data_IF_793448969224
#
_entry.id   IF_793448969224
#
_cell.length_a   1.000
_cell.length_b   1.000
_cell.length_c   1.000
_cell.angle_alpha   90.00
_cell.angle_beta   90.00
_cell.angle_gamma   90.00
#
_symmetry.space_group_name_H-M   'P 1'
#
loop_
_entity.id
_entity.type
_entity.pdbx_description
1 polymer ?
#
# COMPACT_ATOMS: atom_id res chain seq x y z
N UNK A 1 2.97 36.11 -19.52
CA UNK A 1 2.09 35.84 -20.82
C UNK A 1 1.13 36.12 -20.95
N UNK A 2 0.58 36.49 -22.13
CA UNK A 2 -1.13 37.68 -22.33
C UNK A 2 -1.96 36.91 -23.08
N UNK A 3 -3.34 36.35 -22.32
CA UNK A 3 -3.54 36.10 -22.76
C UNK A 3 -5.17 37.32 -24.17
N UNK A 4 -5.23 37.00 -25.06
CA UNK A 4 -5.74 37.78 -26.05
C UNK A 4 -7.09 37.60 -26.79
N UNK A 5 -8.22 39.09 -26.61
CA UNK A 5 -9.26 38.08 -27.47
C UNK A 5 -9.17 38.79 -28.54
N UNK A 6 -9.44 37.42 -29.63
CA UNK A 6 -9.17 37.45 -31.05
C UNK A 6 -10.38 37.69 -31.70
N UNK A 7 -10.91 38.20 -32.52
CA UNK A 7 -11.72 38.80 -33.44
C UNK A 7 -11.63 38.44 -34.55
N UNK A 8 -12.43 37.42 -35.08
CA UNK A 8 -12.28 36.94 -37.06
C UNK A 8 -13.87 37.63 -37.70
N UNK A 9 -14.14 38.01 -38.20
CA UNK A 9 -15.30 38.29 -39.08
C UNK A 9 -15.42 37.00 -40.08
N UNK A 10 -16.65 36.73 -39.81
CA UNK A 10 -17.78 35.58 -40.10
C UNK A 10 -17.75 35.81 -42.25
N UNK A 11 -17.80 34.84 -42.59
CA UNK A 11 -17.87 34.60 -44.14
C UNK A 11 -19.27 35.36 -45.01
N UNK A 12 -20.13 35.91 -43.89
CA UNK A 12 -21.41 37.06 -44.20
C UNK A 12 -21.23 38.46 -43.81
N UNK A 13 -19.77 38.89 -43.55
CA UNK A 13 -19.22 40.03 -42.71
C UNK A 13 -20.30 41.07 -41.48
N UNK A 14 -20.89 39.94 -41.36
CA UNK A 14 -22.09 40.63 -40.30
C UNK A 14 -22.13 40.23 -38.77
N UNK A 15 -21.05 39.54 -39.00
CA UNK A 15 -20.32 38.93 -37.26
C UNK A 15 -18.76 39.34 -37.22
N UNK A 16 -18.40 39.44 -35.74
CA UNK A 16 -17.26 39.08 -35.55
C UNK A 16 -17.33 38.04 -34.39
N UNK A 17 -17.06 36.53 -34.88
CA UNK A 17 -16.86 35.43 -34.32
C UNK A 17 -15.17 35.69 -33.02
N UNK A 18 -15.65 35.45 -31.57
CA UNK A 18 -14.60 35.37 -30.98
C UNK A 18 -13.86 34.39 -30.60
N UNK A 19 -12.81 34.61 -29.87
CA UNK A 19 -11.94 33.18 -29.41
C UNK A 19 -10.58 33.49 -28.91
N UNK A 20 -10.15 33.29 -27.58
CA UNK A 20 -9.14 33.28 -26.86
C UNK A 20 -7.99 32.99 -27.61
N UNK A 21 -6.51 33.61 -27.43
CA UNK A 21 -5.64 33.04 -27.92
C UNK A 21 -4.26 33.52 -26.81
N UNK A 22 -3.57 32.45 -26.96
CA UNK A 22 -3.01 31.99 -25.53
C UNK A 22 -1.55 31.54 -26.48
N UNK A 23 -0.37 32.81 -26.15
CA UNK A 23 0.99 32.80 -26.50
C UNK A 23 1.67 31.50 -25.17
N UNK A 24 2.28 30.62 -26.32
CA UNK A 24 2.87 29.70 -25.25
C UNK A 24 4.34 29.73 -25.81
N UNK A 25 5.14 30.75 -25.92
CA UNK A 25 6.34 30.98 -26.28
C UNK A 25 6.76 30.73 -27.77
N UNK A 26 7.79 30.33 -27.97
CA UNK A 26 8.44 30.11 -29.60
C UNK A 26 8.86 28.39 -29.64
N UNK A 27 8.65 28.23 -31.24
CA UNK A 27 8.71 27.07 -31.60
C UNK A 27 9.80 27.36 -32.84
N UNK A 28 11.40 26.71 -32.66
CA UNK A 28 12.24 26.79 -34.28
C UNK A 28 12.43 25.67 -34.77
N UNK A 29 11.89 26.25 -36.12
CA UNK A 29 12.30 25.65 -37.34
C UNK A 29 13.27 24.75 -37.64
N UNK A 30 13.41 23.55 -38.17
CA UNK A 30 14.86 23.10 -38.42
C UNK A 30 15.72 23.92 -39.46
N UNK A 31 14.95 25.36 -39.63
CA UNK A 31 15.85 26.20 -40.68
C UNK A 31 16.16 26.94 -39.61
N UNK A 32 16.19 27.49 -38.28
CA UNK A 32 16.70 28.48 -37.66
C UNK A 32 15.68 29.34 -37.67
N UNK A 33 14.34 29.55 -38.27
CA UNK A 33 13.80 30.17 -37.77
C UNK A 33 12.36 29.86 -36.69
N UNK A 34 12.47 30.94 -35.78
CA UNK A 34 11.82 30.97 -34.67
C UNK A 34 10.21 31.84 -35.20
N UNK A 35 9.03 30.48 -35.18
CA UNK A 35 7.33 30.99 -34.74
C UNK A 35 7.42 31.04 -33.95
N UNK A 36 6.41 31.44 -32.99
CA UNK A 36 5.83 32.08 -31.78
C UNK A 36 4.18 31.19 -32.14
N UNK A 37 4.54 30.39 -30.93
CA UNK A 37 4.02 28.75 -30.62
C UNK A 37 2.18 29.72 -30.18
N UNK A 38 1.47 29.62 -30.23
CA UNK A 38 -0.15 30.13 -30.37
C UNK A 38 -1.26 28.97 -30.31
N UNK A 39 -1.73 28.63 -29.37
CA UNK A 39 -2.59 28.14 -28.64
C UNK A 39 -4.07 29.15 -29.07
N UNK A 40 -5.24 28.59 -29.52
CA UNK A 40 -6.73 29.42 -30.03
C UNK A 40 -7.71 28.45 -29.35
N UNK A 41 -8.45 28.73 -28.41
CA UNK A 41 -9.89 28.65 -28.31
C UNK A 41 -11.10 29.34 -28.85
N UNK A 42 -11.76 28.63 -29.29
CA UNK A 42 -13.09 29.47 -29.92
C UNK A 42 -14.04 29.97 -28.98
N UNK A 43 -14.74 30.59 -28.60
CA UNK A 43 -15.93 31.33 -27.49
C UNK A 43 -17.17 31.46 -28.53
N UNK A 44 -18.12 30.65 -27.84
CA UNK A 44 -19.58 30.55 -28.05
C UNK A 44 -20.28 31.99 -28.08
N UNK A 45 -19.27 32.99 -28.74
CA UNK A 45 -19.78 34.63 -27.95
C UNK A 45 -19.75 35.29 -29.84
N UNK A 46 -20.58 36.39 -30.17
CA UNK A 46 -20.22 36.99 -31.53
C UNK A 46 -20.59 38.07 -31.03
N UNK A 47 -19.89 39.29 -31.73
CA UNK A 47 -20.22 40.36 -32.10
C UNK A 47 -20.81 40.88 -33.54
N UNK A 48 -22.10 41.87 -33.47
CA UNK A 48 -22.07 42.41 -34.68
C UNK A 48 -21.30 43.67 -34.97
N UNK A 49 -20.88 43.58 -36.22
CA UNK A 49 -19.41 44.05 -36.56
C UNK A 49 -20.37 45.10 -37.01
N UNK A 50 -21.94 46.14 -37.17
CA UNK A 50 -22.25 47.27 -36.93
C UNK A 50 -23.57 47.01 -36.52
N UNK A 51 -23.03 47.33 -34.99
CA UNK A 51 -24.94 47.34 -34.43
C UNK A 51 -25.53 48.72 -34.63
N UNK A 52 -26.73 48.59 -35.33
CA UNK A 52 -27.56 49.31 -35.60
C UNK A 52 -28.93 50.27 -34.60
N UNK A 53 -29.19 48.78 -34.18
CA UNK A 53 -30.06 48.82 -33.25
C UNK A 53 -29.86 49.08 -31.58
N UNK A 54 -30.61 49.63 -30.62
CA UNK A 54 -30.55 49.63 -29.17
C UNK A 54 -29.82 48.15 -28.54
N UNK A 55 -31.25 47.40 -29.36
CA UNK A 55 -30.44 45.88 -28.92
C UNK A 55 -29.61 45.25 -28.84
N UNK A 56 -28.93 45.96 -30.13
CA UNK A 56 -27.51 45.12 -30.86
C UNK A 56 -26.33 45.85 -30.13
N UNK A 57 -26.39 47.39 -29.78
CA UNK A 57 -25.59 47.63 -28.85
C UNK A 57 -25.54 47.35 -27.57
N UNK A 58 -26.64 46.91 -26.87
CA UNK A 58 -26.67 45.89 -25.53
C UNK A 58 -26.00 44.66 -25.48
N UNK A 59 -26.35 44.15 -26.68
CA UNK A 59 -25.90 42.88 -27.12
C UNK A 59 -24.35 42.57 -26.60
N UNK A 60 -23.63 43.40 -27.89
CA UNK A 60 -22.17 43.84 -27.87
C UNK A 60 -21.61 44.09 -26.56
N UNK A 61 -22.36 44.83 -25.89
CA UNK A 61 -21.92 45.46 -24.43
C UNK A 61 -21.92 44.36 -23.48
N UNK A 62 -22.76 43.84 -23.26
CA UNK A 62 -22.51 42.33 -22.60
C UNK A 62 -21.90 41.39 -22.76
N UNK A 63 -21.70 40.81 -24.22
CA UNK A 63 -21.01 39.96 -24.73
C UNK A 63 -19.31 40.53 -24.62
N UNK A 64 -19.07 41.81 -24.65
CA UNK A 64 -17.53 42.44 -24.07
C UNK A 64 -17.59 41.72 -23.07
N UNK A 65 -18.31 42.53 -22.56
CA UNK A 65 -18.02 42.20 -20.48
C UNK A 65 -18.05 40.38 -19.89
N UNK A 66 -18.94 39.17 -20.80
CA UNK A 66 -18.54 38.25 -20.29
C UNK A 66 -17.48 37.44 -21.25
N UNK A 67 -16.70 38.26 -22.03
CA UNK A 67 -15.62 37.62 -22.57
C UNK A 67 -14.41 38.36 -22.21
N UNK A 68 -14.32 39.03 -21.75
CA UNK A 68 -13.26 40.31 -20.67
C UNK A 68 -13.37 39.49 -19.52
N UNK A 69 -14.16 38.80 -18.81
CA UNK A 69 -14.08 38.11 -17.79
C UNK A 69 -13.89 36.74 -17.64
N UNK A 70 -14.13 35.91 -18.95
CA UNK A 70 -13.55 34.79 -19.35
C UNK A 70 -11.93 34.70 -19.63
N UNK A 71 -11.77 35.72 -20.38
CA UNK A 71 -10.25 36.48 -20.54
C UNK A 71 -9.15 36.38 -19.15
N UNK A 72 -9.78 37.28 -18.20
CA UNK A 72 -9.35 37.05 -17.07
C UNK A 72 -9.10 35.92 -16.44
N UNK A 73 -10.12 34.94 -16.20
CA UNK A 73 -10.22 33.76 -15.42
C UNK A 73 -9.38 33.18 -15.97
N UNK A 74 -8.75 32.80 -17.50
CA UNK A 74 -8.08 31.93 -18.26
C UNK A 74 -6.58 32.70 -17.93
N UNK A 75 -6.56 34.19 -17.64
CA UNK A 75 -5.28 34.62 -17.58
C UNK A 75 -4.86 34.32 -15.65
N UNK A 76 -6.32 34.21 -15.15
CA UNK A 76 -5.47 33.91 -13.83
C UNK A 76 -5.53 32.51 -13.65
N UNK A 77 -6.02 31.11 -14.24
CA UNK A 77 -6.00 29.69 -14.29
C UNK A 77 -4.26 29.44 -14.77
N UNK A 78 -3.81 29.92 -15.90
CA UNK A 78 -2.78 30.04 -16.56
C UNK A 78 -1.65 30.34 -15.36
N UNK A 79 -1.40 31.15 -14.40
CA UNK A 79 -0.92 32.02 -13.68
C UNK A 79 -0.64 31.10 -12.38
N UNK A 80 -1.73 30.18 -12.09
CA UNK A 80 -2.14 29.51 -11.09
C UNK A 80 -1.20 28.27 -11.28
N UNK A 81 -1.04 28.01 -12.73
CA UNK A 81 -1.03 26.84 -12.70
C UNK A 81 1.07 27.09 -13.29
N UNK A 82 1.56 27.58 -13.32
CA UNK A 82 2.66 28.64 -13.62
C UNK A 82 3.40 29.71 -12.65
N UNK A 83 3.07 29.66 -11.41
CA UNK A 83 3.02 30.25 -10.54
C UNK A 83 2.72 30.16 -8.81
N UNK A 84 2.15 29.15 -9.37
CA UNK A 84 1.56 27.95 -7.97
C UNK A 84 0.56 28.91 -6.85
N UNK A 85 0.03 29.96 -7.27
CA UNK A 85 -0.72 30.57 -6.23
C UNK A 85 -1.84 30.53 -5.46
N UNK A 86 -2.64 29.41 -6.22
CA UNK A 86 -3.36 28.48 -5.22
C UNK A 86 -2.65 27.79 -4.29
N UNK A 87 -1.49 27.20 -4.40
CA UNK A 87 -0.50 26.61 -3.10
C UNK A 87 -0.61 27.15 -2.15
N UNK A 88 -0.01 28.41 -2.63
CA UNK A 88 0.15 29.13 -1.48
C UNK A 88 -1.04 29.18 0.01
N UNK A 89 -2.25 29.52 -0.21
CA UNK A 89 -3.78 29.33 0.91
C UNK A 89 -3.74 28.28 0.86
N UNK A 90 -3.24 26.78 0.23
CA UNK A 90 -3.56 25.32 0.86
C UNK A 90 -2.40 24.90 1.27
N UNK A 91 -1.34 25.23 1.42
CA UNK A 91 0.29 25.36 1.85
C UNK A 91 0.30 26.42 3.35
N UNK A 92 -0.72 26.85 3.65
CA UNK A 92 -0.93 26.87 4.85
C UNK A 92 -2.07 26.40 5.72
N UNK A 93 -2.63 25.09 5.15
CA UNK A 93 -3.36 24.72 5.77
C UNK A 93 -2.44 23.38 6.29
N UNK A 94 -3.72 23.02 8.03
CA UNK A 94 -1.80 22.00 8.84
C UNK A 94 -2.33 20.99 8.39
N UNK A 95 -1.07 20.29 8.29
CA UNK A 95 -0.43 18.83 7.89
C UNK A 95 -1.26 17.53 8.80
N UNK A 96 -1.36 17.98 10.05
CA UNK A 96 -1.70 17.18 11.36
C UNK A 96 -3.10 16.90 10.83
N UNK A 97 -3.81 17.41 10.48
CA UNK A 97 -5.56 17.42 10.33
C UNK A 97 -5.68 16.71 8.95
N UNK A 98 -5.04 16.91 8.30
CA UNK A 98 -4.65 16.26 6.97
C UNK A 98 -4.27 14.91 7.40
N UNK A 99 -3.06 14.54 7.74
CA UNK A 99 -2.58 13.45 8.22
C UNK A 99 -3.85 12.39 8.89
N UNK A 100 -4.49 12.95 9.62
CA UNK A 100 -5.21 12.24 11.00
C UNK A 100 -6.90 12.07 9.87
N UNK A 101 -7.23 12.98 8.91
CA UNK A 101 -8.20 12.77 7.77
C UNK A 101 -7.81 11.11 6.69
N UNK A 102 -6.79 11.46 6.55
CA UNK A 102 -5.88 10.36 5.88
C UNK A 102 -6.19 8.69 6.54
N UNK A 103 -5.73 9.11 7.73
CA UNK A 103 -5.72 8.01 9.22
C UNK A 103 -7.25 7.79 9.42
N UNK A 104 -8.39 8.04 9.32
CA UNK A 104 -9.54 7.62 9.86
C UNK A 104 -10.23 6.76 8.38
N UNK A 105 -9.63 7.69 6.71
CA UNK A 105 -10.05 6.88 5.74
C UNK A 105 -9.46 5.65 5.72
N UNK A 106 -8.71 4.94 6.72
CA UNK A 106 -8.39 3.78 6.47
C UNK A 106 -8.63 3.05 7.91
N UNK A 107 -9.65 3.35 8.25
CA UNK A 107 -10.72 2.41 9.53
C UNK A 107 -10.93 1.36 8.75
N UNK A 108 -11.52 0.78 8.20
CA UNK A 108 -11.88 -0.49 7.05
C UNK A 108 -10.66 -1.49 7.67
N UNK A 109 -9.60 -1.46 7.77
CA UNK A 109 -8.44 -2.20 7.77
C UNK A 109 -7.63 -1.67 8.90
N UNK A 110 -7.85 -2.08 10.00
CA UNK A 110 -7.73 -2.19 11.29
C UNK A 110 -6.53 -2.13 11.64
N UNK A 111 -5.80 -3.23 10.37
CA UNK A 111 -3.94 -2.96 11.21
C UNK A 111 -3.36 -1.64 9.70
N UNK A 112 -3.69 -1.59 9.31
CA UNK A 112 -3.45 -0.18 8.21
C UNK A 112 -3.92 0.69 9.85
N UNK A 113 -4.62 1.25 9.94
CA UNK A 113 -5.40 1.92 10.83
C UNK A 113 -4.74 2.00 11.42
N UNK A 114 -4.25 0.98 12.60
CA UNK A 114 -3.36 1.19 13.69
C UNK A 114 -1.93 1.65 13.75
N UNK A 115 -1.83 1.56 12.28
CA UNK A 115 0.15 1.88 11.70
C UNK A 115 0.01 3.47 11.74
N UNK A 116 -0.99 3.94 10.77
CA UNK A 116 -1.35 5.56 10.77
C UNK A 116 -1.87 6.14 11.78
N UNK A 117 -2.36 5.88 12.65
CA UNK A 117 -3.08 6.07 13.96
C UNK A 117 -1.64 6.51 14.83
N UNK A 118 -0.42 5.24 14.88
CA UNK A 118 0.35 5.38 15.72
C UNK A 118 1.36 6.66 15.00
N UNK A 119 1.53 6.81 14.01
CA UNK A 119 1.96 7.35 13.21
C UNK A 119 1.32 9.27 13.45
N UNK A 120 0.50 9.45 13.36
CA UNK A 120 -0.48 10.80 13.50
C UNK A 120 -0.27 11.03 14.93
N UNK A 121 -0.02 10.12 16.39
CA UNK A 121 0.23 10.58 17.76
C UNK A 121 2.10 10.59 17.60
N UNK A 122 2.75 9.87 16.49
CA UNK A 122 4.09 10.26 16.72
C UNK A 122 4.36 12.40 16.63
N UNK A 123 3.08 11.93 15.30
CA UNK A 123 3.51 13.56 14.38
C UNK A 123 2.72 14.71 15.70
N UNK A 124 2.36 14.56 16.36
CA UNK A 124 2.14 14.99 17.33
C UNK A 124 2.53 15.19 18.64
N UNK A 125 3.43 14.59 18.78
CA UNK A 125 4.33 14.58 19.87
C UNK A 125 5.67 15.69 19.01
N UNK A 126 6.09 15.48 18.20
CA UNK A 126 6.79 15.96 17.17
C UNK A 126 7.17 17.57 17.16
N UNK A 127 5.99 17.70 16.38
CA UNK A 127 5.42 18.80 16.29
C UNK A 127 4.46 19.91 16.44
N UNK A 128 3.50 19.36 17.67
CA UNK A 128 2.31 19.74 17.88
C UNK A 128 1.38 19.63 17.09
N UNK A 129 -0.08 19.97 17.72
CA UNK A 129 -1.32 19.52 16.77
C UNK A 129 -1.35 20.38 15.66
N UNK A 130 -0.77 21.45 15.46
CA UNK A 130 -0.57 22.83 14.44
C UNK A 130 0.52 22.79 13.84
N UNK A 131 0.67 22.22 12.34
CA UNK A 131 1.83 22.90 11.27
C UNK A 131 1.86 22.92 10.06
N UNK A 132 1.66 24.09 9.47
CA UNK A 132 1.30 24.12 7.69
C UNK A 132 2.32 23.31 6.99
N UNK A 133 1.69 23.43 6.06
CA UNK A 133 2.21 22.19 4.97
C UNK A 133 3.63 23.12 4.62
N UNK A 134 3.69 24.57 4.56
CA UNK A 134 5.30 25.24 4.36
C UNK A 134 5.40 24.50 5.06
N UNK A 135 5.78 24.24 6.23
CA UNK A 135 6.53 24.07 7.54
C UNK A 135 7.50 23.13 7.66
N UNK A 136 6.20 21.80 6.96
CA UNK A 136 6.66 20.93 6.40
C UNK A 136 7.52 20.01 5.13
N UNK A 137 9.25 21.18 5.81
CA UNK A 137 10.38 20.80 4.68
C UNK A 137 11.01 19.50 4.56
N UNK A 138 11.79 19.86 4.16
CA UNK A 138 13.06 18.62 4.20
C UNK A 138 13.72 18.75 5.64
N UNK A 139 14.03 19.84 6.14
CA UNK A 139 14.60 19.78 7.39
C UNK A 139 13.62 19.46 8.28
N UNK A 140 12.24 19.53 8.05
CA UNK A 140 11.25 18.78 8.88
C UNK A 140 11.04 17.25 8.44
N UNK A 141 11.66 16.48 7.95
CA UNK A 141 11.18 15.37 7.32
C UNK A 141 12.47 14.82 7.74
N UNK A 142 13.48 15.22 7.94
CA UNK A 142 14.89 14.48 8.60
C UNK A 142 14.85 14.65 9.80
N UNK A 143 14.11 15.73 10.48
CA UNK A 143 13.85 15.82 11.98
C UNK A 143 12.80 14.91 12.28
N UNK A 144 12.03 14.99 11.88
CA UNK A 144 11.34 13.59 12.29
C UNK A 144 11.36 12.17 12.03
N UNK A 145 12.14 11.93 10.90
CA UNK A 145 13.08 10.58 11.04
C UNK A 145 14.10 10.70 11.94
N UNK A 146 14.73 11.59 12.33
CA UNK A 146 15.53 11.32 13.49
C UNK A 146 15.06 11.50 14.82
N UNK A 147 13.90 11.92 15.09
CA UNK A 147 12.86 11.52 16.24
C UNK A 147 12.52 10.48 16.20
N UNK A 148 12.09 9.71 15.39
CA UNK A 148 11.71 7.83 15.16
C UNK A 148 12.66 7.67 15.54
N UNK A 149 14.11 7.74 14.94
CA UNK A 149 15.31 6.71 15.61
C UNK A 149 15.82 6.81 16.82
N UNK A 150 15.68 7.63 17.48
CA UNK A 150 16.40 8.44 18.62
C UNK A 150 15.46 8.50 20.31
N UNK A 151 14.54 9.39 19.98
CA UNK A 151 13.01 9.67 20.82
C UNK A 151 11.71 8.94 20.62
N UNK A 152 11.37 8.63 20.37
CA UNK A 152 10.00 7.81 19.82
C UNK A 152 10.24 6.45 20.64
N UNK A 153 9.56 6.55 21.38
CA UNK A 153 8.87 5.24 22.37
C UNK A 153 7.48 4.76 22.05
N UNK A 154 7.65 3.22 21.82
CA UNK A 154 5.75 2.49 22.29
C UNK A 154 5.62 3.10 23.90
N UNK A 155 3.94 2.85 23.26
CA UNK A 155 3.32 2.70 24.77
C UNK A 155 3.97 2.49 25.90
N UNK A 156 4.90 1.27 25.58
CA UNK A 156 5.74 0.44 26.82
C UNK A 156 6.94 0.87 27.71
N UNK A 157 7.28 2.72 26.72
CA UNK A 157 8.15 2.75 26.83
C UNK A 157 9.54 2.57 25.96
N UNK A 158 9.24 1.69 25.66
CA UNK A 158 10.44 1.10 25.01
C UNK A 158 11.12 1.98 23.31
N UNK A 159 12.05 1.64 22.61
CA UNK A 159 12.49 2.34 21.42
C UNK A 159 11.74 1.81 20.44
N UNK A 160 11.71 2.58 19.36
CA UNK A 160 10.97 1.94 18.48
C UNK A 160 11.77 1.01 17.06
N UNK A 161 11.33 -0.04 17.37
CA UNK A 161 11.90 -1.16 16.13
C UNK A 161 12.43 -0.56 14.89
N UNK A 162 13.51 -0.87 14.07
CA UNK A 162 13.93 -0.18 13.03
C UNK A 162 13.15 -0.35 11.71
N UNK A 163 12.09 -1.23 12.15
CA UNK A 163 11.04 -1.79 10.81
C UNK A 163 9.49 -0.56 11.33
N UNK A 164 9.50 -0.26 12.59
CA UNK A 164 8.53 0.50 12.84
C UNK A 164 9.05 1.61 12.24
N UNK A 165 10.24 2.06 12.85
CA UNK A 165 10.92 3.50 11.99
C UNK A 165 10.53 3.66 10.75
N UNK A 166 10.85 2.81 10.05
CA UNK A 166 10.88 2.74 8.81
C UNK A 166 9.38 2.60 7.66
N UNK A 167 8.79 1.77 8.50
CA UNK A 167 6.73 1.97 8.37
C UNK A 167 6.21 3.25 8.73
N UNK A 168 6.70 3.90 9.98
CA UNK A 168 5.58 4.93 9.93
C UNK A 168 6.66 6.42 9.24
N UNK A 169 8.05 6.11 8.57
CA UNK A 169 8.14 7.62 7.94
C UNK A 169 7.84 7.46 6.69
N UNK A 170 7.27 5.94 5.91
CA UNK A 170 7.04 6.07 5.17
C UNK A 170 5.38 5.94 5.07
N UNK A 171 4.74 6.07 5.69
CA UNK A 171 3.52 6.46 6.00
C UNK A 171 3.23 8.23 6.12
N UNK A 172 4.11 8.90 6.55
CA UNK A 172 4.34 10.58 6.73
C UNK A 172 4.62 10.67 5.07
N UNK A 173 5.53 10.18 4.39
CA UNK A 173 5.77 10.48 2.94
C UNK A 173 4.94 9.78 2.23
N UNK A 174 4.11 8.58 1.98
CA UNK A 174 2.70 8.56 1.38
C UNK A 174 1.36 9.53 1.87
N UNK A 175 1.43 10.35 2.77
CA UNK A 175 0.50 11.44 2.99
C UNK A 175 0.71 12.52 2.49
N UNK A 176 1.90 12.95 2.25
CA UNK A 176 2.80 13.43 1.59
C UNK A 176 2.47 13.82 0.03
N UNK A 177 3.11 12.18 -0.73
CA UNK A 177 2.70 11.96 -1.91
C UNK A 177 0.83 12.74 -1.89
N UNK A 178 0.20 11.67 -1.23
CA UNK A 178 -1.12 11.89 -1.64
C UNK A 178 -1.31 13.70 -1.83
N UNK A 179 -0.89 14.56 -0.93
CA UNK A 179 -1.02 15.96 -0.31
C UNK A 179 -0.42 16.91 -1.77
N UNK A 180 0.27 16.08 -2.88
CA UNK A 180 0.77 16.32 -4.20
C UNK A 180 -0.42 15.87 -5.23
N UNK A 181 -0.52 14.66 -5.24
CA UNK A 181 -2.51 14.40 -5.81
C UNK A 181 -3.39 15.50 -5.63
N UNK A 182 -3.34 15.93 -4.51
CA UNK A 182 -4.65 16.73 -4.05
C UNK A 182 -4.22 18.43 -4.36
N UNK A 183 -3.15 18.66 -5.07
CA UNK A 183 -2.72 20.06 -5.18
C UNK A 183 -2.69 20.76 -3.97
N UNK A 184 -2.21 20.23 -3.28
CA UNK A 184 -2.02 21.14 -1.88
C UNK A 184 -0.23 21.67 -1.30
N UNK A 185 0.36 20.77 -2.22
CA UNK A 185 1.93 20.97 -1.88
C UNK A 185 2.93 20.53 -3.45
N UNK A 186 3.28 21.28 -3.96
CA UNK A 186 3.90 21.21 -5.40
C UNK A 186 4.49 19.87 -5.60
N UNK A 187 5.48 19.39 -4.41
CA UNK A 187 6.41 18.14 -4.42
C UNK A 187 6.31 17.72 -3.23
N UNK A 188 6.79 16.66 -2.98
CA UNK A 188 7.02 15.98 -1.74
C UNK A 188 8.29 16.27 -0.89
N UNK A 189 8.95 17.06 0.09
CA UNK A 189 10.03 17.48 0.43
C UNK A 189 10.51 15.95 0.81
N UNK A 190 9.64 14.94 1.44
CA UNK A 190 10.20 13.64 2.07
C UNK A 190 11.42 12.82 0.90
N UNK A 191 11.08 13.13 -0.53
CA UNK A 191 11.78 12.39 -1.33
C UNK A 191 13.14 12.82 -1.48
N UNK A 192 13.87 14.10 -0.61
CA UNK A 192 15.09 14.01 -1.09
C UNK A 192 15.99 13.61 0.47
N UNK A 193 15.02 12.67 1.56
CA UNK A 193 14.70 11.90 2.53
C UNK A 193 15.64 10.41 2.19
N UNK A 194 16.65 10.51 3.07
CA UNK A 194 17.06 8.81 3.10
C UNK A 194 15.71 8.07 3.59
N UNK A 195 15.20 7.25 3.16
CA UNK A 195 14.22 6.16 3.89
C UNK A 195 14.90 5.01 4.57
N UNK A 196 14.44 4.86 5.99
CA UNK A 196 15.10 4.05 7.18
C UNK A 196 15.16 2.79 6.14
N UNK A 197 16.25 2.19 6.32
CA UNK A 197 16.25 0.53 6.30
C UNK A 197 15.97 -0.12 7.31
N UNK A 198 14.94 -1.18 6.47
CA UNK A 198 14.19 -1.98 7.26
C UNK A 198 15.56 -3.05 8.00
N UNK A 199 15.28 -3.37 9.44
CA UNK A 199 16.36 -4.34 9.50
C UNK A 199 15.52 -6.27 9.31
N UNK A 200 16.65 -6.25 8.70
CA UNK A 200 15.82 -8.07 8.58
C UNK A 200 15.93 -8.88 9.40
N UNK A 201 14.98 -9.11 9.87
CA UNK A 201 14.65 -9.87 10.97
C UNK A 201 14.51 -11.54 11.03
N UNK A 202 15.64 -12.48 11.04
CA UNK A 202 15.68 -14.00 10.68
C UNK A 202 14.08 -14.05 11.85
N UNK A 203 13.23 -14.98 10.81
CA UNK A 203 11.48 -15.43 11.10
C UNK A 203 12.01 -16.75 11.56
N UNK A 204 11.18 -16.84 12.77
CA UNK A 204 11.53 -18.28 13.89
C UNK A 204 10.34 -19.31 12.77
N UNK A 205 10.80 -20.73 12.90
CA UNK A 205 10.19 -21.69 11.89
C UNK A 205 10.54 -23.26 12.79
N UNK A 206 9.94 -23.91 13.10
CA UNK A 206 9.81 -25.32 13.06
C UNK A 206 10.45 -26.28 12.55
N UNK A 207 11.52 -27.37 12.68
CA UNK A 207 12.17 -28.02 12.31
C UNK A 207 10.91 -29.24 12.37
N UNK A 208 11.42 -30.38 11.10
CA UNK A 208 10.23 -31.34 11.44
C UNK A 208 9.83 -32.15 12.51
N UNK A 209 11.32 -32.66 13.68
CA UNK A 209 11.36 -33.24 14.46
C UNK A 209 10.45 -32.20 15.84
N UNK A 210 10.73 -30.78 15.75
CA UNK A 210 10.39 -30.18 16.75
C UNK A 210 8.27 -30.07 16.38
N UNK A 211 7.53 -30.27 14.97
CA UNK A 211 6.36 -30.44 14.57
C UNK A 211 6.23 -31.61 15.31
N UNK A 212 6.86 -33.13 15.38
CA UNK A 212 6.71 -34.08 15.51
C UNK A 212 6.69 -34.19 17.40
N UNK A 213 7.37 -33.36 17.81
CA UNK A 213 7.43 -33.20 19.44
C UNK A 213 6.23 -32.52 19.63
N UNK A 214 5.59 -31.31 18.87
CA UNK A 214 4.01 -30.68 19.05
C UNK A 214 2.91 -31.39 18.73
N UNK A 215 3.29 -32.43 18.15
CA UNK A 215 2.03 -33.37 17.75
C UNK A 215 2.09 -34.30 18.80
N UNK A 216 3.14 -34.83 19.02
CA UNK A 216 2.96 -36.00 20.43
C UNK A 216 2.50 -35.03 21.81
N UNK A 217 3.32 -33.55 21.86
CA UNK A 217 2.65 -33.12 23.01
C UNK A 217 1.30 -32.95 23.14
N UNK A 218 0.54 -32.81 24.89
CA UNK A 218 -0.58 -32.53 25.22
C UNK A 218 -0.43 -30.85 24.84
N UNK A 219 -1.28 -30.74 24.45
CA UNK A 219 -1.98 -29.07 24.44
C UNK A 219 -3.76 -28.92 24.93
N UNK A 220 -3.62 -27.82 25.75
CA UNK A 220 -4.30 -27.15 26.56
C UNK A 220 -5.28 -27.08 25.83
N UNK A 221 -5.36 -26.59 24.32
CA UNK A 221 -6.85 -26.93 23.51
C UNK A 221 -6.20 -27.18 22.60
N UNK A 222 -7.36 -27.88 22.43
CA UNK A 222 -7.38 -29.24 21.54
C UNK A 222 -7.85 -28.70 19.56
N UNK A 223 -8.37 -27.83 19.65
CA UNK A 223 -8.74 -26.57 18.33
C UNK A 223 -7.37 -25.99 18.06
N UNK A 224 -6.83 -25.57 19.11
CA UNK A 224 -5.13 -24.88 18.63
C UNK A 224 -4.67 -25.63 18.30
N UNK A 225 -4.05 -26.62 19.05
CA UNK A 225 -3.14 -27.67 18.32
C UNK A 225 -3.43 -28.15 16.84
N UNK A 226 -4.74 -28.57 16.69
CA UNK A 226 -5.22 -29.01 15.49
C UNK A 226 -4.93 -27.80 14.27
N UNK A 227 -5.39 -26.22 14.40
CA UNK A 227 -5.39 -25.37 13.56
C UNK A 227 -3.83 -24.94 13.44
N UNK A 228 -3.18 -25.17 14.67
CA UNK A 228 -1.87 -24.95 14.31
C UNK A 228 -0.45 -25.18 13.48
N UNK A 229 -1.12 -27.04 13.86
CA UNK A 229 -0.28 -27.74 12.91
C UNK A 229 -0.63 -28.35 11.64
N UNK A 230 -2.23 -27.85 11.56
CA UNK A 230 -2.55 -27.70 9.89
C UNK A 230 -1.93 -26.44 9.64
N UNK A 231 -2.13 -25.08 10.00
CA UNK A 231 -0.63 -23.98 9.25
C UNK A 231 0.43 -24.45 8.97
N UNK A 232 0.70 -25.43 9.83
CA UNK A 232 2.61 -26.21 9.56
C UNK A 232 2.22 -27.19 8.02
N UNK A 233 1.14 -27.75 7.51
CA UNK A 233 1.03 -28.46 6.82
C UNK A 233 0.61 -27.80 5.56
N UNK A 234 0.00 -26.57 5.91
CA UNK A 234 -0.94 -26.23 4.27
C UNK A 234 -0.28 -24.90 3.93
N UNK A 235 0.75 -23.84 5.17
CA UNK A 235 1.17 -22.46 4.77
C UNK A 235 -0.02 -21.40 5.22
N UNK A 236 -1.50 -22.09 5.52
CA UNK A 236 -2.42 -20.92 5.50
C UNK A 236 -2.44 -19.84 6.72
N UNK A 237 -2.37 -19.04 6.40
CA UNK A 237 -2.46 -18.12 7.05
C UNK A 237 -3.34 -18.04 8.27
N UNK A 238 -2.94 -17.43 9.38
CA UNK A 238 -4.11 -17.45 10.38
C UNK A 238 -5.33 -16.92 10.29
N UNK A 239 -5.87 -15.90 9.84
CA UNK A 239 -7.08 -15.31 9.06
C UNK A 239 -7.70 -16.35 8.71
N UNK A 240 -7.42 -16.78 7.33
CA UNK A 240 -8.01 -18.37 6.50
C UNK A 240 -8.26 -19.42 6.85
N UNK A 241 -7.36 -19.54 7.91
CA UNK A 241 -7.27 -20.93 9.07
C UNK A 241 -8.79 -20.92 10.01
N UNK A 242 -8.51 -19.38 10.76
CA UNK A 242 -9.66 -18.86 11.15
C UNK A 242 -10.84 -19.01 10.73
N UNK A 243 -11.22 -18.44 9.50
CA UNK A 243 -12.63 -18.51 8.66
C UNK A 243 -12.80 -19.35 7.97
N UNK A 244 -11.95 -20.54 7.95
CA UNK A 244 -12.31 -21.90 6.81
C UNK A 244 -13.69 -22.58 7.28
N UNK A 245 -14.65 -22.84 6.35
CA UNK A 245 -15.61 -23.55 6.13
C UNK A 245 -15.88 -24.79 5.79
N UNK A 246 -16.35 -25.69 6.08
CA UNK A 246 -16.30 -26.61 5.55
C UNK A 246 -17.16 -26.74 3.95
N UNK A 247 -18.24 -25.84 3.87
CA UNK A 247 -18.20 -25.84 2.40
C UNK A 247 -17.18 -25.30 1.55
N UNK A 248 -15.72 -24.96 1.86
CA UNK A 248 -14.93 -24.50 0.81
C UNK A 248 -13.65 -25.53 1.00
N UNK A 249 -13.87 -27.00 1.28
CA UNK A 249 -13.30 -28.42 1.51
C UNK A 249 -14.36 -29.05 0.64
N UNK A 250 -13.51 -29.63 -0.37
CA UNK A 250 -13.64 -30.49 -1.67
C UNK A 250 -13.14 -31.46 -1.94
N UNK A 251 -13.81 -32.65 -1.93
CA UNK A 251 -12.92 -33.31 -2.62
C UNK A 251 -12.83 -33.46 -4.09
N UNK A 252 -11.23 -34.10 -4.95
CA UNK A 252 -11.14 -34.11 -6.05
C UNK A 252 -10.60 -35.08 -6.36
N UNK A 253 -11.33 -36.41 -6.86
CA UNK A 253 -10.83 -37.74 -6.75
C UNK A 253 -10.33 -38.12 -5.58
N UNK A 254 -8.80 -38.62 -5.48
CA UNK A 254 -8.14 -38.87 -4.26
C UNK A 254 -7.39 -37.78 -3.37
N UNK A 255 -7.57 -36.49 -3.61
CA UNK A 255 -7.08 -35.39 -2.97
C UNK A 255 -8.45 -34.62 -2.32
N UNK A 256 -7.67 -33.86 -1.38
CA UNK A 256 -9.00 -32.59 -0.61
C UNK A 256 -8.06 -31.30 -1.05
N UNK A 257 -8.68 -30.25 -1.40
CA UNK A 257 -8.64 -29.56 -1.89
C UNK A 257 -9.47 -28.26 -1.16
N UNK A 258 -8.70 -27.21 -0.84
CA UNK A 258 -9.76 -25.55 -0.50
C UNK A 258 -9.73 -24.82 -1.14
N UNK A 259 -10.61 -24.28 -1.61
CA UNK A 259 -11.45 -23.01 -1.96
C UNK A 259 -12.19 -22.42 -1.37
N UNK A 260 -10.99 -21.01 -1.20
CA UNK A 260 -10.97 -19.71 -0.48
C UNK A 260 -10.73 -18.66 -1.44
N UNK A 261 -11.39 -17.24 -1.07
CA UNK A 261 -10.56 -15.58 -1.21
C UNK A 261 -9.82 -15.70 0.26
N UNK A 262 -8.74 -15.45 -0.38
CA UNK A 262 -7.62 -15.28 1.35
C UNK A 262 -8.06 -13.50 1.37
N UNK A 263 -8.38 -14.03 3.04
CA UNK A 263 -8.64 -12.86 3.32
C UNK A 263 -8.06 -11.27 3.15
N UNK A 264 -6.41 -11.31 3.43
CA UNK A 264 -5.71 -10.10 2.97
C UNK A 264 -5.48 -9.60 1.91
N UNK A 265 -5.27 -10.66 0.86
CA UNK A 265 -5.16 -10.34 -1.05
C UNK A 265 -6.31 -10.26 -1.74
N UNK A 266 -7.84 -10.83 -1.20
CA UNK A 266 -8.82 -11.10 -1.69
C UNK A 266 -8.89 -11.71 -2.75
N UNK A 267 -7.49 -12.59 -3.11
CA UNK A 267 -7.22 -13.60 -4.37
C UNK A 267 -7.90 -15.18 -4.45
N UNK A 268 -8.86 -15.52 -5.09
CA UNK A 268 -9.51 -16.83 -5.21
C UNK A 268 -8.01 -17.52 -5.18
N UNK A 269 -7.54 -18.74 -4.30
CA UNK A 269 -6.65 -19.77 -3.97
C UNK A 269 -7.65 -21.10 -4.24
N UNK A 270 -6.57 -22.22 -4.25
CA UNK A 270 -6.71 -23.53 -4.67
C UNK A 270 -6.10 -23.90 -3.95
N UNK A 271 -5.89 -24.23 -2.58
CA UNK A 271 -4.57 -25.05 -2.16
C UNK A 271 -5.57 -26.70 -1.33
N UNK A 272 -4.45 -27.66 -2.56
CA UNK A 272 -4.26 -28.92 -2.17
C UNK A 272 -4.42 -29.38 -1.09
N UNK A 273 -4.65 -30.05 0.06
CA UNK A 273 -4.28 -30.76 1.40
C UNK A 273 -3.86 -32.38 1.39
N UNK A 274 -2.64 -32.53 2.23
CA UNK A 274 -2.35 -34.12 2.44
C UNK A 274 -3.49 -34.06 3.54
N UNK A 275 -3.40 -35.46 3.49
CA UNK A 275 -4.28 -36.59 4.25
C UNK A 275 -3.91 -36.59 5.78
N UNK A 276 -2.34 -35.86 6.22
CA UNK A 276 -2.43 -35.73 7.58
C UNK A 276 -3.21 -34.25 8.04
N UNK A 277 -3.15 -33.39 6.98
CA UNK A 277 -4.01 -32.02 7.34
C UNK A 277 -5.74 -32.21 6.96
N UNK A 278 -5.94 -32.97 6.45
CA UNK A 278 -7.65 -32.88 6.40
C UNK A 278 -7.66 -33.89 7.63
N UNK A 279 -7.18 -34.77 8.57
CA UNK A 279 -7.12 -35.60 9.49
C UNK A 279 -7.61 -34.47 10.60
N UNK A 280 -6.65 -33.36 10.36
CA UNK A 280 -6.31 -32.17 11.82
C UNK A 280 -7.89 -31.20 11.82
N UNK A 281 -8.64 -31.54 10.89
CA UNK A 281 -9.82 -31.23 10.54
C UNK A 281 -11.01 -31.63 11.25
N UNK A 282 -11.24 -32.98 11.88
CA UNK A 282 -12.04 -33.91 11.87
C UNK A 282 -13.04 -34.16 11.27
N UNK A 283 -14.18 -35.08 11.44
CA UNK A 283 -15.63 -35.15 10.69
C UNK A 283 -16.26 -33.47 10.49
N UNK A 284 -17.03 -33.54 9.48
CA UNK A 284 -18.05 -31.96 8.79
C UNK A 284 -19.65 -32.72 9.83
N UNK A 285 -19.68 -31.82 10.15
CA UNK A 285 -20.80 -31.88 10.78
C UNK A 285 -22.15 -31.09 10.10
N UNK A 286 -21.84 -29.66 9.87
CA UNK A 286 -22.39 -28.73 9.38
C UNK A 286 -21.51 -27.90 8.39
N UNK A 287 -21.99 -27.72 6.77
CA UNK A 287 -21.06 -27.10 5.93
C UNK A 287 -21.15 -25.51 6.27
N UNK A 288 -21.88 -24.66 6.59
CA UNK A 288 -20.96 -23.54 7.01
C UNK A 288 -20.45 -23.32 8.71
N UNK A 289 -20.68 -24.12 9.26
CA UNK A 289 -19.70 -23.86 10.35
C UNK A 289 -18.38 -23.79 9.91
N UNK A 290 -17.71 -23.40 10.71
CA UNK A 290 -15.89 -23.42 10.71
C UNK A 290 -15.94 -24.93 11.18
N UNK A 291 -14.64 -25.07 10.13
CA UNK A 291 -13.74 -26.22 11.01
C UNK A 291 -13.04 -26.29 11.62
N UNK A 292 -12.44 -25.43 12.38
CA UNK A 292 -11.55 -25.14 13.69
C UNK A 292 -12.73 -23.92 14.53
N UNK A 293 -13.86 -24.33 15.02
CA UNK A 293 -14.69 -24.13 16.15
C UNK A 293 -14.21 -23.84 17.37
N UNK A 294 -14.59 -22.89 18.08
CA UNK A 294 -13.69 -22.07 18.92
C UNK A 294 -12.73 -21.35 18.97
N UNK A 295 -11.83 -21.38 17.82
CA UNK A 295 -10.50 -20.89 17.52
C UNK A 295 -10.81 -19.37 17.69
N UNK A 296 -10.22 -18.60 18.64
CA UNK A 296 -10.35 -17.43 18.63
C UNK A 296 -8.79 -16.51 18.43
N UNK A 297 -8.40 -15.73 17.69
CA UNK A 297 -7.42 -14.49 18.78
C UNK A 297 -7.80 -13.91 19.72
N UNK A 298 -6.62 -14.25 20.67
CA UNK A 298 -6.58 -13.67 21.82
C UNK A 298 -4.93 -13.85 22.14
N UNK A 299 -4.58 -12.75 23.30
CA UNK A 299 -3.26 -12.91 23.62
C UNK A 299 -3.36 -14.11 24.80
N UNK A 300 -4.54 -14.71 25.55
CA UNK A 300 -4.43 -15.96 26.19
C UNK A 300 -3.99 -17.44 24.77
N UNK A 301 -4.69 -17.12 24.04
CA UNK A 301 -4.18 -18.24 23.14
C UNK A 301 -2.93 -18.16 22.19
N UNK A 302 -2.17 -16.59 22.26
CA UNK A 302 -0.60 -16.91 21.98
C UNK A 302 0.08 -17.54 23.50
N UNK A 303 -0.38 -16.98 24.41
CA UNK A 303 0.47 -17.46 25.87
C UNK A 303 0.25 -19.26 25.98
N UNK A 304 -1.29 -19.92 25.27
CA UNK A 304 -1.42 -21.08 25.49
C UNK A 304 -0.45 -21.54 24.68
N UNK A 305 -0.37 -21.16 23.45
CA UNK A 305 1.03 -21.68 21.95
C UNK A 305 2.33 -21.77 22.46
N UNK A 306 2.61 -20.71 23.34
CA UNK A 306 3.81 -20.65 23.83
C UNK A 306 4.13 -21.71 24.99
N UNK A 307 3.09 -21.85 25.96
CA UNK A 307 3.60 -22.92 26.96
C UNK A 307 3.59 -23.96 26.35
N UNK A 308 2.95 -24.21 25.19
CA UNK A 308 2.70 -25.72 24.38
C UNK A 308 3.94 -25.87 23.55
N UNK A 309 4.64 -24.92 23.13
CA UNK A 309 6.17 -24.87 22.36
C UNK A 309 6.95 -25.42 23.78
N UNK A 310 6.84 -24.43 24.87
CA UNK A 310 7.74 -24.60 26.38
C UNK A 310 7.78 -26.29 26.67
N UNK A 311 6.57 -26.95 26.32
CA UNK A 311 5.91 -28.32 27.12
C UNK A 311 7.00 -29.36 26.14
N UNK A 312 6.85 -29.14 24.40
CA UNK A 312 7.83 -29.68 23.84
C UNK A 312 8.80 -29.81 23.32
N UNK A 313 10.10 -28.39 24.75
CA UNK A 313 11.02 -28.70 24.27
C UNK A 313 11.65 -27.33 23.50
N UNK A 314 10.99 -26.66 23.45
CA UNK A 314 10.99 -25.86 21.67
C UNK A 314 11.00 -24.34 22.96
N UNK A 315 12.55 -23.84 22.32
CA UNK A 315 12.84 -22.83 23.31
C UNK A 315 12.45 -21.49 22.07
N UNK A 316 12.16 -21.59 21.13
CA UNK A 316 12.45 -20.69 20.08
C UNK A 316 10.82 -19.68 20.06
N UNK A 317 10.61 -18.51 19.61
CA UNK A 317 9.45 -17.77 19.89
C UNK A 317 8.62 -18.56 18.59
N UNK A 318 7.82 -19.04 18.81
CA UNK A 318 6.59 -19.41 17.87
C UNK A 318 5.45 -18.67 18.34
N UNK A 319 5.12 -18.15 17.14
CA UNK A 319 3.48 -17.35 16.84
C UNK A 319 2.72 -18.26 16.07
N UNK A 320 1.53 -18.33 15.73
CA UNK A 320 0.64 -18.83 14.72
C UNK A 320 1.16 -18.62 13.29
N UNK A 321 1.79 -17.35 12.71
CA UNK A 321 2.27 -17.62 11.79
C UNK A 321 3.71 -18.21 11.26
N UNK A 322 3.92 -18.71 12.46
CA UNK A 322 5.07 -19.40 12.29
C UNK A 322 5.05 -20.63 11.82
N UNK A 323 3.80 -21.11 11.51
CA UNK A 323 3.22 -22.12 11.00
C UNK A 323 3.46 -22.32 9.87
N UNK A 324 3.34 -21.05 9.12
CA UNK A 324 3.13 -20.72 7.97
C UNK A 324 4.88 -20.43 7.24
N UNK A 325 5.34 -20.27 8.26
CA UNK A 325 7.24 -20.34 7.78
C UNK A 325 7.59 -21.67 8.03
N UNK A 326 7.04 -22.40 9.17
CA UNK A 326 7.34 -24.01 8.94
C UNK A 326 7.07 -24.99 7.45
N UNK A 327 6.18 -24.37 7.57
CA UNK A 327 5.56 -24.92 6.11
C UNK A 327 6.61 -24.78 4.67
N UNK A 328 6.64 -23.37 4.93
CA UNK A 328 7.46 -23.18 3.46
C UNK A 328 8.82 -23.65 3.57
N UNK A 329 9.97 -23.82 5.17
CA UNK A 329 10.81 -24.51 4.57
C UNK A 329 11.30 -25.43 4.96
N UNK A 330 9.69 -26.21 5.43
CA UNK A 330 10.06 -28.13 5.15
C UNK A 330 9.67 -28.23 3.71
N UNK A 331 8.86 -27.57 2.98
CA UNK A 331 8.64 -27.90 1.40
C UNK A 331 9.93 -27.57 1.01
N UNK A 332 10.80 -26.36 1.09
CA UNK A 332 12.06 -26.10 0.49
C UNK A 332 13.20 -27.21 1.03
N UNK A 333 12.87 -27.69 2.13
CA UNK A 333 13.92 -28.48 2.56
C UNK A 333 13.69 -30.15 1.94
N UNK A 334 12.45 -30.16 1.80
CA UNK A 334 12.41 -31.31 1.30
C UNK A 334 12.16 -31.77 -0.02
N UNK A 335 12.93 -30.59 -1.19
CA UNK A 335 13.19 -30.65 -2.49
C UNK A 335 12.19 -29.91 -3.21
N UNK A 336 10.62 -28.93 -2.79
CA UNK A 336 10.21 -28.23 -3.54
C UNK A 336 10.84 -26.97 -4.06
N UNK A 337 10.90 -26.47 -5.11
CA UNK A 337 11.43 -25.62 -5.81
C UNK A 337 10.57 -24.25 -5.20
N UNK A 338 11.47 -23.46 -5.33
CA UNK A 338 11.19 -21.98 -4.51
C UNK A 338 9.52 -21.32 -5.25
N UNK A 339 9.76 -21.30 -6.40
CA UNK A 339 8.95 -20.60 -7.28
C UNK A 339 7.21 -21.62 -6.80
N UNK A 340 7.59 -23.00 -6.86
CA UNK A 340 6.39 -23.72 -6.16
C UNK A 340 5.98 -23.53 -5.02
N UNK A 341 7.11 -23.25 -4.07
CA UNK A 341 6.56 -23.06 -2.63
C UNK A 341 5.64 -22.21 -2.30
N UNK A 342 6.17 -20.73 -3.42
CA UNK A 342 5.70 -19.33 -3.71
C UNK A 342 4.08 -19.77 -4.06
N UNK A 343 4.00 -20.35 -4.77
CA UNK A 343 2.28 -20.65 -5.11
C UNK A 343 1.41 -21.50 -4.29
N UNK A 344 2.36 -22.39 -3.70
CA UNK A 344 1.52 -22.94 -2.31
C UNK A 344 1.16 -22.05 -1.23
N UNK A 345 2.11 -21.18 -0.83
CA UNK A 345 2.18 -20.15 -0.25
C UNK A 345 0.56 -18.86 -0.78
N UNK A 346 0.61 -19.10 -1.73
CA UNK A 346 -0.45 -18.07 -2.65
C UNK A 346 0.60 -16.39 -2.64
N UNK A 347 1.67 -16.66 -2.97
CA UNK A 347 2.31 -14.87 -2.68
C UNK A 347 2.41 -14.61 -4.31
N UNK A 348 1.72 -13.14 -4.08
CA UNK A 348 2.00 -12.01 -5.66
C UNK A 348 3.26 -12.31 -6.28
N UNK A 349 3.83 -12.17 -5.37
CA UNK A 349 5.27 -12.06 -6.12
C UNK A 349 6.66 -12.83 -5.14
N UNK A 350 7.32 -13.64 -5.87
CA UNK A 350 8.39 -14.87 -5.57
C UNK A 350 9.29 -13.92 -4.84
N UNK A 351 9.71 -12.67 -4.90
CA UNK A 351 10.76 -11.70 -3.44
C UNK A 351 9.75 -11.90 -2.04
N UNK A 352 8.93 -12.28 -1.46
CA UNK A 352 8.10 -12.30 -0.56
C UNK A 352 8.72 -13.97 -0.35
N UNK A 353 8.98 -14.48 -0.84
CA UNK A 353 9.33 -16.03 -1.10
C UNK A 353 10.58 -16.45 -0.54
N UNK A 354 11.74 -15.33 -1.03
CA UNK A 354 12.97 -15.30 -1.37
C UNK A 354 13.30 -15.03 0.69
N UNK A 355 12.88 -14.66 0.86
CA UNK A 355 12.87 -14.68 2.46
C UNK A 355 13.21 -15.98 2.98
N UNK A 356 13.22 -17.28 2.49
CA UNK A 356 13.45 -18.19 2.63
C UNK A 356 14.93 -18.87 1.81
N UNK A 357 15.57 -18.22 1.35
CA UNK A 357 16.58 -18.48 0.43
C UNK A 357 18.06 -19.08 1.02
N UNK A 358 18.10 -18.36 2.45
CA UNK A 358 19.40 -19.29 3.61
C UNK A 358 19.10 -20.26 4.12
N UNK A 359 17.73 -21.16 3.19
CA UNK A 359 17.35 -22.76 3.83
C UNK A 359 18.22 -23.12 2.40
N UNK A 360 17.64 -22.46 1.28
CA UNK A 360 18.35 -23.24 -0.26
C UNK A 360 19.56 -23.33 0.15
N UNK A 361 20.08 -22.06 0.92
CA UNK A 361 21.59 -22.31 0.81
C UNK A 361 22.34 -23.54 1.53
N UNK A 362 21.59 -23.79 2.71
CA UNK A 362 22.25 -25.32 3.35
C UNK A 362 22.00 -26.68 2.80
N UNK A 363 20.72 -26.62 1.87
CA UNK A 363 20.47 -27.30 0.43
C UNK A 363 21.91 -27.39 -0.79
N UNK A 364 22.43 -26.55 -1.41
CA UNK A 364 23.36 -26.12 -1.70
C UNK A 364 24.55 -26.99 -1.45
N UNK A 365 25.20 -26.70 -0.06
CA UNK A 365 26.22 -27.21 0.44
C UNK A 365 25.98 -28.78 0.28
N UNK A 366 25.22 -29.53 1.05
CA UNK A 366 24.55 -30.86 0.88
C UNK A 366 24.40 -31.21 -0.34
N UNK A 367 23.97 -30.21 -1.96
CA UNK A 367 23.99 -30.80 -3.13
C UNK A 367 25.65 -30.92 -3.93
N UNK A 368 26.09 -30.20 -3.29
CA UNK A 368 27.66 -30.11 -3.77
C UNK A 368 28.40 -31.53 -3.17
N UNK A 369 27.90 -31.53 -1.69
CA UNK A 369 28.45 -33.28 -0.99
C UNK A 369 28.14 -34.23 -1.33
N UNK A 370 26.90 -34.03 -2.21
CA UNK A 370 26.61 -35.17 -2.69
C UNK A 370 27.02 -35.97 -4.30
N UNK A 371 27.92 -35.14 -4.60
CA UNK A 371 29.24 -35.77 -5.85
C UNK A 371 29.62 -36.62 -5.28
N UNK A 372 29.95 -37.97 -6.03
CA UNK A 372 30.63 -38.94 -5.41
C UNK A 372 31.89 -38.71 -5.75
N UNK A 373 32.67 -39.09 -4.79
CA UNK A 373 34.21 -39.41 -4.98
C UNK A 373 34.89 -40.07 -6.02
N UNK A 374 35.93 -39.44 -6.75
CA UNK A 374 36.38 -40.15 -7.97
C UNK A 374 36.51 -41.72 -6.90
N UNK A 375 36.38 -43.00 -8.01
CA UNK A 375 36.82 -44.27 -7.29
C UNK A 375 38.59 -44.15 -7.99
N UNK A 376 39.49 -43.85 -7.06
CA UNK A 376 40.82 -44.50 -7.17
C UNK A 376 41.53 -45.93 -7.88
#
# INVERSE_FOLDING_TARGET
>A
MKVHIRRRQNSAGDKYNLSLEVYSGYSVSANGNSKPKRVTAKLDYYLYTNPKTPQQKNHNKEVEKKVEIIRAEKEKEYLNNKYGFRSEIKAKANFIDYFAKLTDERMESLGNYGNWDSVLKHLKKYSGENISFDDVDITYCEGFKNYLQKIAKTKAGQPLSGNSVSSYFTKMRAALNKAVDDGIILTNPSHKVSTPKPVENEREFLTLEEVQALFKTECRYDVLKRAFLFSCLTGMRWSDVNNLSWKQVQKEGENWKINFHQQKTRSLQYHYINEQARELMKEMQDAEERVFVGLRYSAYMNTALLQWCMKAGISKHITFHCGRHTYATLQLTLGTDLFTVSKLLGHSEIRTTQIYAKVIDKRKIEAVNTIPKFEL
#
